data_IF_400197867169
#
_entry.id   IF_400197867169
#
_cell.length_a   1.000
_cell.length_b   1.000
_cell.length_c   1.000
_cell.angle_alpha   90.00
_cell.angle_beta   90.00
_cell.angle_gamma   90.00
#
_symmetry.space_group_name_H-M   'P 1'
#
loop_
_entity.id
_entity.type
_entity.pdbx_description
1 polymer ?
#
# COMPACT_ATOMS: atom_id res chain seq x y z
N UNK A 1 -27.69 18.01 10.96
CA UNK A 1 -26.21 17.70 10.84
C UNK A 1 -25.84 19.57 11.32
N UNK A 2 -25.04 19.68 11.81
CA UNK A 2 -24.58 21.33 11.92
C UNK A 2 -24.03 21.26 10.71
N UNK A 3 -23.73 22.59 10.28
CA UNK A 3 -22.42 23.16 8.81
C UNK A 3 -21.66 22.53 9.11
N UNK A 4 -20.79 22.59 10.19
CA UNK A 4 -18.98 22.25 10.21
C UNK A 4 -19.18 20.58 10.21
N UNK A 5 -19.99 20.33 10.63
CA UNK A 5 -20.11 18.43 10.11
C UNK A 5 -20.21 17.67 8.76
N UNK A 6 -20.87 19.34 7.99
CA UNK A 6 -21.58 18.64 6.69
C UNK A 6 -20.12 19.13 5.74
N UNK A 7 -19.19 20.01 6.55
CA UNK A 7 -18.33 20.85 5.60
C UNK A 7 -16.96 19.42 5.76
N UNK A 8 -16.96 18.92 7.04
CA UNK A 8 -15.95 18.07 7.42
C UNK A 8 -15.97 17.00 6.36
N UNK A 9 -17.46 16.21 6.26
CA UNK A 9 -17.72 14.94 5.59
C UNK A 9 -17.52 15.71 4.02
N UNK A 10 -17.51 17.10 3.45
CA UNK A 10 -16.86 17.29 1.76
C UNK A 10 -15.58 17.52 1.67
N UNK A 11 -14.82 17.92 2.98
CA UNK A 11 -13.59 18.01 2.94
C UNK A 11 -13.05 16.68 3.06
N UNK A 12 -13.21 15.70 3.92
CA UNK A 12 -12.62 13.98 3.60
C UNK A 12 -13.28 13.03 2.10
N UNK A 13 -14.30 14.03 1.59
CA UNK A 13 -14.60 13.14 0.69
C UNK A 13 -13.63 13.55 -1.05
N UNK A 14 -13.16 15.18 -0.58
CA UNK A 14 -12.51 15.95 -1.52
C UNK A 14 -11.00 15.54 -1.46
N UNK A 15 -10.75 15.33 -0.23
CA UNK A 15 -9.40 14.28 0.00
C UNK A 15 -9.35 13.23 -0.15
N UNK A 16 -10.47 12.15 -0.31
CA UNK A 16 -10.23 10.69 -0.96
C UNK A 16 -10.45 10.91 -2.07
N UNK A 17 -11.11 12.04 -3.04
CA UNK A 17 -10.90 11.87 -4.56
C UNK A 17 -9.05 12.46 -4.95
N UNK A 18 -8.44 13.40 -4.20
CA UNK A 18 -7.00 13.57 -4.43
C UNK A 18 -6.16 12.32 -4.22
N UNK A 19 -6.31 11.20 -3.52
CA UNK A 19 -5.64 9.89 -2.69
C UNK A 19 -5.89 9.32 -3.89
N UNK A 20 -7.72 8.94 -4.36
CA UNK A 20 -7.68 8.58 -5.87
C UNK A 20 -6.77 8.74 -6.74
N UNK A 21 -6.43 10.04 -7.20
CA UNK A 21 -6.08 10.95 -8.60
C UNK A 21 -4.84 10.76 -8.49
N UNK A 22 -3.94 10.14 -7.18
CA UNK A 22 -2.90 11.03 -7.11
C UNK A 22 -1.90 10.09 -5.71
N UNK A 23 -0.91 9.11 -6.84
CA UNK A 23 -0.03 8.35 -5.45
C UNK A 23 0.88 9.04 -4.74
N UNK A 24 1.24 10.43 -5.78
CA UNK A 24 2.63 11.00 -5.04
C UNK A 24 1.62 11.86 -3.60
N UNK A 25 0.29 12.34 -4.04
CA UNK A 25 -0.31 12.57 -2.69
C UNK A 25 -0.85 12.08 -1.63
N UNK A 26 -0.93 10.35 -2.11
CA UNK A 26 -1.04 9.87 -1.25
C UNK A 26 0.33 9.60 -0.58
N UNK A 27 1.07 9.13 -0.76
CA UNK A 27 2.46 9.27 -0.09
C UNK A 27 2.96 10.46 0.40
N UNK A 28 2.82 12.00 -0.23
CA UNK A 28 3.29 12.79 0.65
C UNK A 28 2.98 13.09 1.74
N UNK A 29 1.41 13.11 1.82
CA UNK A 29 0.23 13.47 2.94
C UNK A 29 0.34 12.14 3.63
N UNK A 30 -0.10 10.97 3.42
CA UNK A 30 -0.89 10.01 4.28
C UNK A 30 1.03 8.97 4.89
N UNK A 31 1.43 8.82 4.24
CA UNK A 31 2.83 8.12 4.59
C UNK A 31 3.98 8.36 5.34
N UNK A 32 3.18 7.54 6.41
CA UNK A 32 5.19 7.64 7.38
C UNK A 32 5.72 6.24 7.28
N UNK A 33 7.12 6.19 7.45
CA UNK A 33 8.13 5.49 7.67
C UNK A 33 8.20 5.76 8.84
N UNK A 34 9.45 4.44 9.13
CA UNK A 34 10.07 4.26 10.63
C UNK A 34 11.15 5.20 10.15
N UNK A 35 12.04 6.00 11.40
CA UNK A 35 13.32 6.31 11.39
C UNK A 35 14.20 5.47 12.11
N UNK A 36 15.22 4.19 11.74
CA UNK A 36 15.84 3.31 12.50
C UNK A 36 16.24 4.25 13.36
N UNK A 37 17.16 5.36 12.69
CA UNK A 37 18.26 6.16 13.74
C UNK A 37 17.62 7.34 15.21
N UNK A 38 16.17 7.45 14.78
CA UNK A 38 15.68 8.13 15.54
C UNK A 38 14.56 7.32 17.21
N UNK A 39 13.86 6.17 16.14
CA UNK A 39 13.15 5.37 16.69
C UNK A 39 11.68 5.89 16.57
N UNK A 40 11.63 6.93 15.84
CA UNK A 40 9.85 8.10 15.87
C UNK A 40 9.81 7.40 14.26
N UNK A 41 8.51 7.69 13.95
CA UNK A 41 7.98 8.03 12.69
C UNK A 41 8.05 9.13 12.01
N UNK A 42 8.45 9.08 10.82
CA UNK A 42 9.16 10.21 10.21
C UNK A 42 7.98 10.36 8.79
N UNK A 43 7.63 11.10 8.23
CA UNK A 43 6.68 11.61 6.96
C UNK A 43 7.79 11.38 6.55
N UNK A 44 7.03 10.56 5.37
CA UNK A 44 7.87 10.30 3.85
C UNK A 44 7.66 11.28 3.26
N UNK A 45 9.38 11.89 2.60
CA UNK A 45 9.45 12.97 1.83
C UNK A 45 10.11 12.35 0.49
N UNK A 46 9.61 12.31 -0.56
CA UNK A 46 10.20 11.80 -1.84
C UNK A 46 11.65 12.39 -2.08
N UNK A 47 12.56 11.81 -2.57
CA UNK A 47 13.64 12.70 -3.04
C UNK A 47 13.49 13.09 -4.60
N UNK A 48 13.73 13.92 -5.29
CA UNK A 48 13.63 14.06 -6.62
C UNK A 48 13.66 12.85 -7.59
N UNK A 49 14.41 12.00 -7.40
CA UNK A 49 15.04 11.59 -8.35
C UNK A 49 13.48 10.00 -8.13
N UNK A 50 13.30 9.73 -6.91
CA UNK A 50 12.46 8.43 -6.66
C UNK A 50 10.85 9.32 -6.95
N UNK A 51 10.73 10.38 -7.35
CA UNK A 51 9.61 11.17 -7.71
C UNK A 51 9.05 10.54 -9.41
N UNK A 52 10.57 10.70 -9.94
CA UNK A 52 11.05 10.45 -11.64
C UNK A 52 10.61 8.60 -12.05
N UNK A 53 10.54 8.41 -10.82
CA UNK A 53 10.10 6.37 -10.87
C UNK A 53 8.81 6.42 -10.96
N UNK A 54 7.97 7.11 -10.17
CA UNK A 54 6.82 7.27 -9.95
C UNK A 54 5.48 6.95 -11.34
N UNK A 55 5.63 7.47 -12.08
CA UNK A 55 4.94 7.74 -13.68
C UNK A 55 5.53 6.68 -14.48
N UNK A 56 6.74 6.09 -14.00
CA UNK A 56 7.43 4.56 -14.42
C UNK A 56 6.34 3.12 -13.68
N UNK A 57 6.64 3.79 -12.51
CA UNK A 57 5.45 2.18 -12.10
C UNK A 57 4.27 2.26 -12.39
N UNK A 58 3.45 3.53 -12.39
CA UNK A 58 1.95 3.36 -12.49
C UNK A 58 1.53 3.27 -14.11
N UNK A 59 2.27 3.46 -15.04
CA UNK A 59 2.48 3.33 -16.40
C UNK A 59 3.01 1.98 -17.19
N UNK A 60 3.30 1.57 -16.53
CA UNK A 60 4.54 0.14 -17.22
C UNK A 60 3.72 -1.32 -16.45
N UNK A 61 3.41 -2.03 -17.59
CA UNK A 61 2.88 -3.49 -16.94
C UNK A 61 3.78 -4.38 -16.16
N UNK A 62 5.48 -3.98 -16.59
CA UNK A 62 6.80 -5.26 -16.25
C UNK A 62 7.45 -3.89 -15.49
N UNK A 63 8.11 -4.26 -14.70
CA UNK A 63 9.00 -2.92 -14.79
C UNK A 63 10.20 -3.87 -13.58
N UNK A 64 11.70 -3.12 -13.82
CA UNK A 64 12.73 -3.99 -13.14
C UNK A 64 13.36 -2.76 -13.03
N UNK A 65 13.39 -2.67 -10.99
CA UNK A 65 14.41 -1.43 -10.60
C UNK A 65 15.58 -1.94 -10.51
N UNK A 66 16.46 -1.01 -10.45
CA UNK A 66 18.09 -1.59 -10.42
C UNK A 66 18.09 -0.21 -9.23
N UNK A 67 18.33 -0.79 -8.24
CA UNK A 67 18.68 -0.37 -6.61
C UNK A 67 19.78 -0.09 -5.92
N UNK A 68 20.67 0.61 -5.10
CA UNK A 68 21.52 0.98 -4.30
C UNK A 68 21.08 0.21 -2.90
N UNK A 69 21.54 -0.49 -1.82
CA UNK A 69 20.39 -0.45 -0.72
C UNK A 69 20.14 0.64 -0.21
N UNK A 70 19.47 0.55 1.03
CA UNK A 70 19.34 1.65 2.08
C UNK A 70 18.39 2.89 1.33
N UNK A 71 17.98 2.81 0.16
CA UNK A 71 16.96 3.92 -0.47
C UNK A 71 15.71 3.60 -0.05
N UNK A 72 15.35 3.10 0.83
CA UNK A 72 13.82 3.16 1.28
C UNK A 72 12.63 2.52 0.23
N UNK A 73 13.12 1.75 -0.71
CA UNK A 73 12.51 1.46 -2.21
C UNK A 73 10.89 0.55 -1.29
N UNK A 74 11.48 -0.62 -0.30
CA UNK A 74 10.88 -1.28 0.63
C UNK A 74 9.81 -0.61 1.05
N UNK A 75 9.78 0.43 1.74
CA UNK A 75 8.81 1.36 2.46
C UNK A 75 7.64 2.05 1.38
N UNK A 76 8.39 2.51 0.16
CA UNK A 76 7.90 2.96 -0.95
C UNK A 76 7.01 2.36 -1.75
N UNK A 77 8.03 1.60 -2.39
CA UNK A 77 7.23 0.36 -3.49
C UNK A 77 6.46 -0.86 -3.30
N UNK A 78 7.31 -1.23 -2.07
CA UNK A 78 6.65 -2.88 -1.59
C UNK A 78 5.15 -2.53 -0.57
N UNK A 79 5.52 -1.52 0.43
CA UNK A 79 4.70 -1.10 1.14
C UNK A 79 3.58 -0.35 0.98
N UNK A 80 3.83 0.80 0.74
CA UNK A 80 3.15 1.91 0.46
C UNK A 80 2.06 1.88 -1.14
N UNK A 81 3.33 1.66 -2.51
CA UNK A 81 2.29 0.97 -3.13
C UNK A 81 1.26 0.16 -3.01
N UNK A 82 1.42 -0.77 -2.33
CA UNK A 82 0.84 -1.97 -2.07
C UNK A 82 -0.39 -1.47 -1.53
N UNK A 83 -0.16 -1.02 -0.66
CA UNK A 83 -1.37 -0.38 0.32
C UNK A 83 -2.67 0.78 -0.56
N UNK A 84 -1.49 1.38 -1.41
CA UNK A 84 -2.05 2.04 -2.45
C UNK A 84 -3.19 1.64 -3.04
N UNK A 85 -2.90 0.36 -3.73
CA UNK A 85 -3.57 0.20 -4.24
C UNK A 85 -4.88 -0.44 -4.16
N UNK A 86 -4.57 -1.41 -2.90
CA UNK A 86 -5.44 -1.77 -2.13
C UNK A 86 -6.56 -0.92 -0.99
N UNK A 87 -5.66 0.09 -1.26
CA UNK A 87 -7.25 1.15 -0.52
C UNK A 87 -8.13 1.44 -1.72
N UNK A 88 -7.12 1.66 -2.81
CA UNK A 88 -8.09 2.62 -4.01
C UNK A 88 -8.83 2.10 -5.34
N UNK A 89 -8.46 0.94 -5.05
CA UNK A 89 -8.99 -0.50 -6.39
C UNK A 89 -9.91 -1.42 -5.23
N UNK A 90 -10.44 -1.64 -5.91
CA UNK A 90 -11.48 -2.73 -5.33
C UNK A 90 -11.04 -4.13 -6.05
N UNK A 91 -11.40 -5.10 -5.66
CA UNK A 91 -10.87 -6.56 -5.94
C UNK A 91 -9.58 -7.13 -6.69
N UNK A 92 -8.99 -5.66 -6.07
CA UNK A 92 -7.20 -6.33 -6.00
C UNK A 92 -6.63 -6.60 -5.88
N UNK A 93 -6.07 -8.02 -6.30
CA UNK A 93 -5.13 -8.55 -5.42
C UNK A 93 -3.65 -8.07 -5.73
N UNK A 94 -2.83 -7.73 -4.66
CA UNK A 94 -1.21 -7.71 -4.96
C UNK A 94 -0.53 -8.56 -4.33
N UNK A 95 0.16 -9.60 -4.76
CA UNK A 95 0.93 -10.29 -4.20
C UNK A 95 2.28 -10.18 -4.16
N UNK A 96 3.27 -10.08 -2.93
CA UNK A 96 4.13 -9.70 -2.86
C UNK A 96 5.24 -10.72 -2.51
N UNK A 97 6.45 -11.35 -3.58
CA UNK A 97 7.18 -12.32 -2.72
C UNK A 97 8.28 -12.23 -1.89
N UNK A 98 8.21 -12.73 -0.85
CA UNK A 98 9.61 -12.88 0.05
C UNK A 98 10.25 -13.76 -0.08
N UNK A 99 12.00 -13.56 0.61
CA UNK A 99 12.59 -14.47 0.84
C UNK A 99 12.54 -15.61 1.25
N UNK A 100 12.30 -15.31 2.51
CA UNK A 100 11.27 -16.26 4.09
C UNK A 100 9.89 -16.00 4.50
N UNK A 101 9.88 -16.36 5.44
CA UNK A 101 8.41 -15.58 6.56
C UNK A 101 8.66 -14.45 7.54
N UNK A 102 9.85 -14.62 7.91
CA UNK A 102 10.63 -13.40 8.87
C UNK A 102 10.32 -12.39 7.82
N UNK A 103 11.12 -12.27 6.59
CA UNK A 103 11.17 -11.08 5.91
C UNK A 103 9.64 -11.18 5.09
N UNK A 104 8.74 -11.33 5.44
CA UNK A 104 7.08 -11.34 4.56
C UNK A 104 6.48 -10.70 6.03
N UNK A 105 7.08 -11.39 7.25
CA UNK A 105 6.26 -10.81 8.74
C UNK A 105 7.03 -9.32 8.70
N UNK A 106 8.11 -8.88 7.97
CA UNK A 106 8.91 -7.66 8.22
C UNK A 106 7.89 -6.42 6.77
N UNK A 107 7.70 -7.08 6.13
CA UNK A 107 7.33 -6.32 4.62
C UNK A 107 5.90 -5.94 5.31
N UNK A 108 4.93 -7.23 5.98
CA UNK A 108 3.42 -6.82 6.18
C UNK A 108 3.39 -5.91 7.46
N UNK A 109 4.91 -5.63 8.38
CA UNK A 109 4.67 -4.93 9.65
C UNK A 109 4.70 -3.58 9.44
N UNK A 110 5.42 -3.30 8.04
CA UNK A 110 6.03 -2.12 7.52
C UNK A 110 4.48 -1.36 6.48
N UNK A 111 3.74 -2.47 5.92
CA UNK A 111 2.36 -2.19 5.58
C UNK A 111 1.55 -1.78 6.69
N UNK A 112 1.71 -2.22 7.78
CA UNK A 112 0.59 -2.08 8.92
C UNK A 112 1.23 -1.09 9.88
N UNK A 113 2.49 -0.45 9.75
CA UNK A 113 3.32 0.95 10.37
C UNK A 113 2.16 1.87 9.47
N UNK A 114 2.36 1.73 8.18
CA UNK A 114 1.95 3.05 7.15
C UNK A 114 0.08 3.17 7.68
N UNK A 115 -0.24 1.81 7.50
CA UNK A 115 -1.54 1.42 7.77
C UNK A 115 -2.06 1.91 8.74
N UNK A 116 -1.79 1.97 9.95
CA UNK A 116 -2.26 2.58 11.49
C UNK A 116 -1.85 4.04 11.79
N UNK A 117 -1.53 5.08 11.09
CA UNK A 117 -1.17 6.43 11.20
C UNK A 117 -1.63 6.97 9.70
N UNK A 118 -2.51 6.34 8.67
CA UNK A 118 -3.82 6.57 7.71
C UNK A 118 -5.06 6.82 8.65
N UNK A 119 -6.35 8.27 8.56
CA UNK A 119 -7.21 8.44 9.39
C UNK A 119 -7.83 6.95 8.71
N UNK A 120 -9.05 6.95 9.68
CA UNK A 120 -9.79 5.99 9.01
C UNK A 120 -10.83 6.37 8.04
N UNK A 121 -11.28 7.66 8.06
CA UNK A 121 -12.12 7.54 7.09
C UNK A 121 -11.86 7.58 5.59
N UNK A 122 -10.41 7.61 5.39
CA UNK A 122 -9.34 7.32 3.73
C UNK A 122 -9.50 5.30 3.81
N UNK A 123 -9.88 4.85 5.21
CA UNK A 123 -9.56 3.59 4.82
C UNK A 123 -11.28 2.83 4.69
N UNK A 124 -10.81 1.84 3.59
CA UNK A 124 -11.93 0.75 3.77
C UNK A 124 -11.59 -0.09 4.85
N UNK A 125 -12.84 -0.52 5.53
CA UNK A 125 -12.97 -1.59 6.57
C UNK A 125 -12.22 -2.95 6.45
N UNK A 126 -11.18 -3.27 7.19
CA UNK A 126 -10.62 -4.55 7.66
C UNK A 126 -11.56 -5.31 7.37
N UNK A 127 -11.01 -6.50 6.42
CA UNK A 127 -11.69 -8.32 6.63
C UNK A 127 -10.63 -9.32 7.58
N UNK A 128 -10.05 -9.77 6.88
CA UNK A 128 -8.65 -10.78 7.33
C UNK A 128 -7.85 -9.86 7.49
N UNK A 129 -7.04 -9.92 8.79
CA UNK A 129 -5.83 -9.55 9.09
C UNK A 129 -4.70 -10.57 9.76
N UNK A 130 -3.94 -10.85 9.26
CA UNK A 130 -2.63 -11.64 9.96
C UNK A 130 -1.39 -11.22 9.26
N UNK A 131 -0.57 -11.96 9.73
CA UNK A 131 1.38 -11.92 9.62
C UNK A 131 1.88 -11.61 7.61
N UNK A 132 0.81 -12.21 7.36
CA UNK A 132 1.35 -12.76 5.72
C UNK A 132 -0.30 -12.25 4.69
N UNK A 133 -1.10 -11.50 4.99
CA UNK A 133 -2.34 -11.51 4.66
C UNK A 133 -3.44 -10.60 5.07
N UNK A 134 -3.36 -9.48 4.09
CA UNK A 134 -4.65 -8.36 4.94
C UNK A 134 -5.04 -8.41 3.79
N UNK A 135 -6.62 -8.18 4.02
CA UNK A 135 -8.05 -8.12 3.39
C UNK A 135 -8.77 -6.31 3.56
N UNK A 136 -8.88 -5.26 2.76
CA UNK A 136 -9.90 -4.50 2.82
C UNK A 136 -11.20 -4.79 2.49
N UNK A 137 -12.47 -4.65 2.94
CA UNK A 137 -13.41 -4.86 1.95
C UNK A 137 -14.13 -3.48 1.30
N UNK A 138 -14.32 -3.84 0.45
CA UNK A 138 -14.86 -3.25 -0.81
C UNK A 138 -16.23 -3.48 -0.76
N UNK A 139 -17.02 -2.64 -1.25
CA UNK A 139 -18.64 -3.43 -2.35
C UNK A 139 -18.42 -2.54 -3.97
N UNK A 140 -19.00 -3.66 -4.63
CA UNK A 140 -19.17 -2.65 -6.09
C UNK A 140 -20.36 -2.16 -6.42
N UNK A 141 -20.73 -1.13 -7.23
CA UNK A 141 -21.51 -0.56 -8.03
C UNK A 141 -22.95 -1.44 -7.52
N UNK A 142 -22.96 -2.30 -7.48
CA UNK A 142 -24.52 -3.01 -6.84
C UNK A 142 -24.34 -3.71 -5.55
N UNK A 143 -23.68 -3.09 -4.56
CA UNK A 143 -23.38 -3.65 -3.36
C UNK A 143 -22.96 -4.87 -3.18
N UNK A 144 -22.65 -5.38 -3.63
CA UNK A 144 -22.07 -7.35 -3.72
C UNK A 144 -20.26 -6.60 -3.39
N UNK A 145 -19.58 -7.72 -2.20
CA UNK A 145 -18.26 -7.64 -1.71
C UNK A 145 -17.11 -7.92 -2.96
N UNK A 146 -16.38 -7.12 -2.99
CA UNK A 146 -15.63 -6.60 -4.02
C UNK A 146 -14.17 -6.74 -3.52
N UNK A 147 -13.82 -7.47 -2.70
CA UNK A 147 -12.53 -7.36 -1.85
C UNK A 147 -10.87 -7.21 -2.01
N UNK A 148 -10.21 -6.11 -1.89
CA UNK A 148 -9.04 -6.32 -2.64
C UNK A 148 -7.88 -6.72 -1.27
N UNK A 149 -6.46 -7.64 -1.77
CA UNK A 149 -5.78 -7.91 -0.89
C UNK A 149 -4.42 -8.14 -0.92
N UNK A 150 -3.70 -7.72 0.40
CA UNK A 150 -2.38 -7.83 0.10
C UNK A 150 -2.07 -9.20 0.73
N UNK A 151 -1.35 -9.86 0.23
CA UNK A 151 -0.81 -10.88 0.13
C UNK A 151 0.94 -11.27 0.29
N UNK A 152 1.48 -12.13 1.26
CA UNK A 152 3.23 -11.80 1.00
C UNK A 152 3.07 -13.30 1.25
N UNK A 153 3.80 -14.66 0.12
CA UNK A 153 4.15 -15.27 -0.05
C UNK A 153 5.80 -15.77 -0.22
N UNK A 154 5.92 -16.15 1.09
CA UNK A 154 7.66 -16.53 1.40
C UNK A 154 8.26 -17.72 -0.19
N UNK A 155 9.33 -17.85 -0.70
CA UNK A 155 9.75 -18.73 -1.43
C UNK A 155 9.91 -19.46 -1.02
N UNK A 156 9.04 -20.73 -0.77
CA UNK A 156 8.77 -22.19 -0.45
C UNK A 156 8.93 -22.86 -2.03
N UNK A 157 9.24 -23.83 -2.29
CA UNK A 157 8.74 -24.50 -3.43
C UNK A 157 7.48 -24.88 -4.22
N UNK A 158 6.27 -24.66 -3.24
CA UNK A 158 4.59 -24.60 -3.30
C UNK A 158 4.22 -23.31 -3.50
N UNK A 159 4.60 -22.17 -3.46
CA UNK A 159 4.45 -20.53 -2.99
C UNK A 159 3.97 -20.51 -4.86
N UNK A 160 4.19 -21.03 -5.86
CA UNK A 160 3.52 -20.34 -6.89
C UNK A 160 2.68 -20.78 -7.64
N UNK A 161 2.13 -21.86 -6.95
CA UNK A 161 0.60 -22.61 -7.77
C UNK A 161 -0.75 -21.66 -7.33
N UNK A 162 -1.12 -21.28 -8.48
CA UNK A 162 -2.87 -20.99 -8.61
C UNK A 162 -3.29 -19.49 -7.64
N UNK A 163 -2.43 -18.36 -8.28
CA UNK A 163 -2.93 -17.13 -7.62
C UNK A 163 -3.03 -16.41 -9.10
N UNK A 164 -3.96 -15.29 -8.87
CA UNK A 164 -4.41 -14.65 -10.28
C UNK A 164 -4.03 -13.31 -9.97
N UNK A 165 -2.76 -12.50 -9.33
CA UNK A 165 -3.02 -11.12 -8.77
C UNK A 165 -2.68 -10.35 -10.02
N UNK A 166 -3.40 -9.46 -9.66
CA UNK A 166 -3.24 -8.06 -10.23
C UNK A 166 -1.98 -7.37 -10.62
N UNK A 167 -1.13 -7.12 -9.23
CA UNK A 167 0.39 -7.10 -9.02
C UNK A 167 1.00 -7.36 -8.26
N UNK A 168 2.34 -7.95 -8.89
CA UNK A 168 2.84 -9.21 -8.60
C UNK A 168 4.60 -8.12 -8.07
N UNK A 169 4.84 -8.67 -6.73
CA UNK A 169 5.89 -7.54 -6.36
C UNK A 169 7.04 -8.44 -5.86
N UNK A 170 7.98 -8.56 -6.64
CA UNK A 170 9.37 -8.88 -6.06
C UNK A 170 10.64 -7.94 -5.23
N UNK A 171 10.53 -8.75 -4.22
CA UNK A 171 12.26 -7.63 -3.22
C UNK A 171 12.84 -8.92 -2.63
N UNK A 172 14.16 -8.77 -3.59
CA UNK A 172 15.44 -9.12 -3.18
C UNK A 172 16.19 -8.38 -1.83
N UNK A 173 15.79 -7.42 -1.56
CA UNK A 173 16.51 -6.42 -0.67
C UNK A 173 16.40 -7.13 0.80
#
# INVERSE_FOLDING_TARGET
MNNAALDEIRWQAEECDKVLDSFEYFLDNYVWIEDKATNEPIKLTLWPDQRTVIPQILNNLLIIILKAHQLGYTWLFVAAYALYLSITKAMHQVVINSFNEDAGKEIMGRVNFIRHRIPDWLMPKIGKDNDLYLEFLHTDDNGAPAPSVIQIIPATEKGGQSKTPNVMIFDES
#
